data_IF_313002235428
#
_entry.id   IF_313002235428
#
_cell.length_a   1.000
_cell.length_b   1.000
_cell.length_c   1.000
_cell.angle_alpha   90.00
_cell.angle_beta   90.00
_cell.angle_gamma   90.00
#
_symmetry.space_group_name_H-M   'P 1'
#
loop_
_entity.id
_entity.type
_entity.pdbx_description
1 polymer ?
#
# COMPACT_ATOMS: atom_id res chain seq x y z
N UNK A 1 -5.20 19.36 1.59
CA UNK A 1 -5.52 18.47 2.51
C UNK A 1 -6.54 17.54 1.80
N UNK A 2 -7.33 17.76 1.24
CA UNK A 2 -8.35 16.98 0.16
C UNK A 2 -7.77 16.76 -0.76
N UNK A 3 -6.91 17.20 -1.51
CA UNK A 3 -5.95 17.41 -2.44
C UNK A 3 -5.03 15.99 -2.28
N UNK A 4 -4.28 15.77 -1.07
CA UNK A 4 -3.63 14.74 -0.88
C UNK A 4 -4.34 13.94 -0.70
N UNK A 5 -5.76 13.73 -0.25
CA UNK A 5 -6.50 12.13 -0.21
C UNK A 5 -6.64 11.72 -1.43
N UNK A 6 -6.70 12.38 -2.74
CA UNK A 6 -7.19 12.33 -3.82
C UNK A 6 -6.16 12.29 -4.32
N UNK A 7 -4.95 12.50 -4.34
CA UNK A 7 -3.65 12.08 -5.23
C UNK A 7 -3.26 10.36 -4.82
N UNK A 8 -3.68 10.42 -3.32
CA UNK A 8 -3.55 8.73 -2.66
C UNK A 8 -4.57 7.98 -3.39
N UNK A 9 -5.93 7.91 -3.88
CA UNK A 9 -6.21 6.90 -4.09
C UNK A 9 -7.36 8.16 -4.58
N UNK A 10 -7.94 7.35 -5.71
CA UNK A 10 -9.05 8.05 -6.78
C UNK A 10 -10.50 7.36 -5.97
N UNK A 11 -10.93 8.05 -5.00
CA UNK A 11 -12.19 7.55 -4.60
C UNK A 11 -13.72 7.25 -5.72
N UNK A 12 -13.54 8.11 -6.40
CA UNK A 12 -15.00 8.21 -7.75
C UNK A 12 -14.05 6.51 -8.42
N UNK A 13 -13.45 6.54 -8.97
CA UNK A 13 -12.62 5.56 -10.06
C UNK A 13 -12.64 4.01 -8.79
N UNK A 14 -12.39 4.31 -7.94
CA UNK A 14 -12.36 3.15 -6.22
C UNK A 14 -13.68 2.61 -6.27
N UNK A 15 -14.79 3.54 -6.09
CA UNK A 15 -16.38 3.02 -5.90
C UNK A 15 -16.70 2.33 -7.37
N UNK A 16 -16.16 2.27 -8.53
CA UNK A 16 -16.30 1.94 -9.85
C UNK A 16 -15.95 0.14 -9.01
N UNK A 17 -14.61 -0.01 -9.21
CA UNK A 17 -14.09 -0.85 -8.99
C UNK A 17 -14.95 -1.92 -8.17
N UNK A 18 -14.81 -1.06 -6.86
CA UNK A 18 -15.60 -1.90 -6.23
C UNK A 18 -16.77 -2.61 -6.16
N UNK A 19 -17.30 -1.71 -7.18
CA UNK A 19 -18.71 -2.49 -7.44
C UNK A 19 -18.68 -3.57 -8.49
N UNK A 20 -17.56 -3.14 -9.67
CA UNK A 20 -17.23 -4.75 -10.62
C UNK A 20 -16.74 -5.57 -9.45
N UNK A 21 -15.93 -5.26 -8.47
CA UNK A 21 -15.31 -6.63 -7.78
C UNK A 21 -16.73 -6.99 -7.09
N UNK A 22 -17.48 -6.41 -6.37
CA UNK A 22 -18.65 -7.00 -5.94
C UNK A 22 -18.02 -7.34 -4.71
N UNK A 23 -18.71 -9.42 -4.27
CA UNK A 23 -18.66 -9.75 -2.88
C UNK A 23 -16.79 -9.90 -2.58
N UNK A 24 -16.13 -9.85 -4.26
CA UNK A 24 -14.66 -10.65 -3.54
C UNK A 24 -13.75 -9.02 -3.52
N UNK A 25 -14.48 -8.04 -3.44
CA UNK A 25 -13.13 -6.93 -3.12
C UNK A 25 -12.80 -6.94 -2.20
N UNK A 26 -13.25 -7.37 -0.40
CA UNK A 26 -12.83 -7.44 0.64
C UNK A 26 -11.56 -8.09 0.29
N UNK A 27 -11.79 -9.25 -0.08
CA UNK A 27 -10.58 -10.32 0.02
C UNK A 27 -9.92 -9.81 -0.32
N UNK A 28 -10.02 -9.46 -1.78
CA UNK A 28 -8.52 -8.91 -3.02
C UNK A 28 -7.82 -7.88 -2.17
N UNK A 29 -8.71 -6.95 -1.27
CA UNK A 29 -8.06 -5.90 -0.62
C UNK A 29 -7.28 -6.74 0.50
N UNK A 30 -8.22 -7.65 1.12
CA UNK A 30 -6.77 -8.36 1.78
C UNK A 30 -5.60 -9.19 1.32
N UNK A 31 -5.73 -9.60 0.09
CA UNK A 31 -4.30 -9.92 -0.71
C UNK A 31 -3.56 -8.70 -0.76
N UNK A 32 -3.68 -7.73 -1.20
CA UNK A 32 -3.43 -6.54 -1.80
C UNK A 32 -2.40 -5.74 -0.16
N UNK A 33 -2.95 -6.01 1.08
CA UNK A 33 -2.20 -6.09 1.98
C UNK A 33 -0.96 -6.26 2.60
N UNK A 34 -1.14 -7.89 2.10
CA UNK A 34 -0.18 -8.93 2.21
C UNK A 34 0.77 -8.79 0.96
N UNK A 35 0.51 -8.82 0.12
CA UNK A 35 1.09 -8.65 -0.99
C UNK A 35 2.06 -7.35 -1.05
N UNK A 36 1.30 -6.42 -0.55
CA UNK A 36 2.19 -5.10 -0.67
C UNK A 36 3.37 -4.84 0.24
N UNK A 37 2.94 -5.65 1.40
CA UNK A 37 3.83 -5.27 2.82
C UNK A 37 5.55 -6.44 2.13
N UNK A 38 5.22 -7.44 1.37
CA UNK A 38 5.92 -8.93 0.71
C UNK A 38 6.86 -8.03 -0.35
N UNK A 39 6.12 -7.11 -0.90
CA UNK A 39 6.52 -6.13 -2.19
C UNK A 39 7.85 -5.34 -1.45
N UNK A 40 7.32 -4.65 -0.66
CA UNK A 40 8.19 -3.47 -0.51
C UNK A 40 9.26 -3.90 0.27
N UNK A 41 9.09 -5.25 1.63
CA UNK A 41 10.33 -5.88 2.03
C UNK A 41 11.09 -6.16 0.93
N UNK A 42 10.80 -6.91 0.04
CA UNK A 42 11.37 -7.39 -1.32
C UNK A 42 12.26 -5.97 -1.93
N UNK A 43 11.59 -5.02 -1.89
CA UNK A 43 12.59 -3.83 -2.77
C UNK A 43 13.32 -2.86 -1.59
N UNK A 44 12.90 -3.15 -0.42
CA UNK A 44 13.85 -2.47 0.59
C UNK A 44 15.67 -3.30 0.64
N UNK A 45 14.71 -4.74 0.36
CA UNK A 45 16.20 -5.58 0.73
C UNK A 45 16.94 -5.86 -0.62
N UNK A 46 16.64 -5.37 -1.32
CA UNK A 46 17.21 -5.13 -3.24
C UNK A 46 17.84 -3.96 -3.08
N UNK A 47 17.65 -3.00 -2.19
CA UNK A 47 18.09 -1.43 -2.12
C UNK A 47 19.14 -1.92 -1.17
N UNK A 48 19.16 -2.35 -0.18
CA UNK A 48 20.36 -2.62 0.92
C UNK A 48 21.47 -3.32 -0.02
N UNK A 49 21.16 -3.90 -1.06
CA UNK A 49 22.05 -5.03 -1.51
C UNK A 49 22.76 -4.51 -2.93
N UNK A 50 22.07 -3.21 -3.03
CA UNK A 50 22.12 -2.32 -4.58
C UNK A 50 22.16 -3.13 -5.28
N UNK A 51 20.92 -4.34 -5.36
CA UNK A 51 20.55 -4.92 -6.56
C UNK A 51 19.29 -4.49 -7.53
N UNK A 52 19.78 -3.97 -8.64
CA UNK A 52 18.55 -3.33 -9.56
C UNK A 52 18.50 -4.36 -10.00
N UNK A 53 18.25 -5.75 -10.14
CA UNK A 53 18.02 -6.77 -10.94
C UNK A 53 16.20 -6.99 -10.19
N UNK A 54 16.78 -7.00 -8.40
CA UNK A 54 16.15 -7.52 -7.75
C UNK A 54 14.61 -6.74 -7.32
N UNK A 55 14.86 -5.63 -8.47
CA UNK A 55 13.99 -4.38 -7.73
C UNK A 55 12.74 -4.57 -8.99
N UNK A 56 13.05 -4.94 -9.62
CA UNK A 56 12.03 -4.44 -10.94
C UNK A 56 10.78 -5.78 -10.57
N UNK A 57 11.04 -6.58 -10.55
CA UNK A 57 9.71 -7.74 -9.74
C UNK A 57 9.24 -7.19 -9.10
N UNK A 58 9.28 -6.87 -7.96
CA UNK A 58 8.33 -6.26 -6.83
C UNK A 58 7.93 -5.12 -6.88
N UNK A 59 8.44 -4.54 -7.67
CA UNK A 59 8.32 -2.88 -8.37
C UNK A 59 6.81 -2.77 -8.68
N UNK A 60 6.71 -4.33 -10.18
CA UNK A 60 6.41 -4.14 -11.05
C UNK A 60 4.85 -4.62 -10.58
N UNK A 61 5.20 -5.44 -9.73
CA UNK A 61 3.84 -6.42 -9.38
C UNK A 61 3.07 -5.32 -8.06
N UNK A 62 3.70 -4.24 -7.41
CA UNK A 62 3.20 -3.43 -6.34
C UNK A 62 2.36 -2.37 -7.45
N UNK A 63 3.28 -2.25 -8.54
CA UNK A 63 2.43 -1.22 -9.06
C UNK A 63 0.98 -1.49 -10.26
N UNK A 64 1.15 -2.67 -10.34
CA UNK A 64 -0.11 -3.20 -10.63
C UNK A 64 -1.39 -3.37 -9.73
N UNK A 65 -1.06 -3.70 -8.68
CA UNK A 65 -1.84 -3.96 -7.40
C UNK A 65 -2.07 -2.87 -7.02
N UNK A 66 -1.00 -2.11 -7.05
CA UNK A 66 -1.89 -0.40 -6.44
C UNK A 66 -2.79 0.05 -7.60
N UNK A 67 -2.68 0.07 -8.65
CA UNK A 67 -3.77 0.66 -9.72
C UNK A 67 -4.62 0.02 -9.79
N UNK A 68 -4.71 -1.44 -9.46
CA UNK A 68 -6.35 -1.88 -9.29
C UNK A 68 -6.88 -1.37 -8.00
N UNK A 69 -6.34 -0.72 -7.09
CA UNK A 69 -6.97 -0.17 -6.15
C UNK A 69 -7.14 1.52 -5.92
N UNK A 70 -7.01 1.68 -7.77
CA UNK A 70 -7.13 3.44 -7.81
C UNK A 70 -5.99 4.32 -6.94
N UNK A 71 -4.83 3.44 -6.34
CA UNK A 71 -4.16 4.60 -5.45
C UNK A 71 -2.82 4.43 -6.33
N UNK A 72 -3.18 5.82 -6.76
CA UNK A 72 -2.53 6.59 -7.45
C UNK A 72 -0.58 6.72 -7.46
N UNK A 73 -0.40 7.46 -6.18
CA UNK A 73 0.31 7.95 -5.42
C UNK A 73 1.70 7.00 -5.15
N UNK A 74 0.93 5.67 -4.65
CA UNK A 74 1.99 4.07 -4.65
C UNK A 74 2.22 3.65 -5.98
N UNK A 75 1.36 3.51 -6.80
CA UNK A 75 1.75 3.16 -8.27
C UNK A 75 2.51 3.88 -8.82
N UNK A 76 2.57 5.08 -8.90
CA UNK A 76 3.57 6.19 -9.51
C UNK A 76 4.72 5.54 -8.66
N UNK A 77 4.90 5.90 -7.27
CA UNK A 77 6.61 5.17 -6.98
C UNK A 77 6.58 4.16 -7.05
N UNK A 78 5.86 2.97 -7.02
CA UNK A 78 6.29 1.66 -7.67
C UNK A 78 6.74 1.94 -9.38
N UNK A 79 6.17 2.14 -9.77
CA UNK A 79 6.58 2.66 -11.52
C UNK A 79 7.95 3.42 -11.59
N UNK A 80 8.01 4.18 -11.19
CA UNK A 80 9.58 5.41 -10.94
C UNK A 80 10.44 3.79 -10.45
N UNK A 81 9.83 3.24 -9.50
CA UNK A 81 11.43 2.04 -9.16
C UNK A 81 11.24 1.36 -10.30
N UNK A 82 10.58 0.77 -10.54
CA UNK A 82 10.07 -0.25 -11.84
C UNK A 82 11.08 0.01 -12.94
N UNK A 83 10.69 1.24 -13.12
CA UNK A 83 11.64 1.83 -14.61
C UNK A 83 12.66 2.62 -14.91
N UNK A 84 13.04 3.27 -13.38
CA UNK A 84 14.57 3.19 -13.03
C UNK A 84 15.35 1.94 -12.89
N UNK A 85 14.71 1.12 -11.99
CA UNK A 85 15.72 -0.26 -12.18
C UNK A 85 16.15 -0.91 -13.28
N UNK A 86 14.61 -1.09 -14.00
CA UNK A 86 15.26 -1.86 -15.22
C UNK A 86 16.09 -0.85 -16.33
N UNK A 87 16.46 0.54 -16.57
CA UNK A 87 17.45 1.06 -17.03
C UNK A 87 18.97 0.66 -16.23
N UNK A 88 19.03 0.55 -14.77
CA UNK A 88 20.18 0.30 -14.72
C UNK A 88 20.76 -1.21 -14.65
N UNK A 89 19.45 -2.01 -14.90
CA UNK A 89 20.53 -2.74 -15.15
C UNK A 89 21.02 -2.90 -16.44
N UNK A 90 20.00 -2.28 -17.50
CA UNK A 90 20.56 -2.26 -18.80
C UNK A 90 22.01 -1.56 -19.13
N UNK A 91 22.41 -0.88 -18.40
CA UNK A 91 23.64 0.19 -18.42
C UNK A 91 24.17 -0.30 -17.66
N UNK A 92 24.31 -1.43 -16.46
CA UNK A 92 25.12 -2.14 -15.56
C UNK A 92 25.51 -1.00 -14.28
N UNK A 93 24.21 -0.27 -13.76
CA UNK A 93 24.64 0.98 -12.92
C UNK A 93 23.90 0.72 -11.68
N UNK A 94 24.19 1.08 -10.13
CA UNK A 94 23.55 0.99 -9.07
C UNK A 94 22.34 1.36 -8.96
N UNK A 95 21.26 1.21 -8.27
CA UNK A 95 20.42 1.93 -8.10
C UNK A 95 20.58 3.20 -6.99
N UNK A 96 21.25 3.80 -6.87
CA UNK A 96 21.52 4.30 -6.39
C UNK A 96 20.69 5.39 -5.77
N UNK A 97 20.15 5.71 -7.35
CA UNK A 97 19.25 6.95 -7.28
C UNK A 97 17.92 7.35 -6.58
N UNK A 98 17.11 5.46 -6.42
CA UNK A 98 16.10 5.53 -6.26
C UNK A 98 16.24 5.48 -4.29
N UNK A 99 16.62 5.40 -3.63
CA UNK A 99 17.06 6.01 -2.22
C UNK A 99 15.84 6.46 -2.06
N UNK A 100 15.67 7.82 -2.32
CA UNK A 100 14.39 8.47 -1.68
C UNK A 100 13.07 8.06 -2.19
N UNK A 101 12.49 7.52 -3.43
CA UNK A 101 11.70 7.41 -3.66
C UNK A 101 11.25 5.48 -3.08
N UNK A 102 11.86 4.82 -2.48
CA UNK A 102 12.26 4.17 -1.73
C UNK A 102 11.64 3.64 -0.36
N UNK A 103 12.46 5.17 -0.16
CA UNK A 103 12.06 5.37 1.59
C UNK A 103 10.68 5.65 2.01
N UNK A 104 10.15 6.21 0.65
CA UNK A 104 8.58 6.67 0.60
C UNK A 104 7.62 5.92 0.58
N UNK A 105 8.35 4.61 0.25
CA UNK A 105 7.25 3.42 -0.45
C UNK A 105 6.19 3.13 0.96
N UNK A 106 7.19 3.03 2.02
CA UNK A 106 6.17 2.59 3.37
C UNK A 106 5.33 3.28 3.82
N UNK A 107 5.57 5.05 4.07
CA UNK A 107 4.60 5.56 4.37
C UNK A 107 3.21 5.75 3.73
N UNK A 108 4.06 6.08 2.53
CA UNK A 108 2.63 5.72 1.11
C UNK A 108 1.75 5.09 0.96
N UNK A 109 2.02 3.53 1.64
CA UNK A 109 1.50 2.10 1.60
C UNK A 109 0.77 2.53 2.62
N UNK A 110 1.35 3.06 4.22
CA UNK A 110 0.46 2.81 5.22
C UNK A 110 -1.06 3.75 5.08
N UNK A 111 -0.34 5.25 4.27
CA UNK A 111 -1.34 5.73 4.36
C UNK A 111 -2.68 5.21 3.40
N UNK A 112 -1.91 4.81 2.47
CA UNK A 112 -3.09 4.04 1.54
C UNK A 112 -3.99 2.89 1.94
N UNK A 113 -3.12 2.04 2.85
CA UNK A 113 -4.03 1.04 3.48
C UNK A 113 -4.98 1.93 4.52
N UNK A 114 -4.71 2.68 5.19
CA UNK A 114 -5.50 3.32 5.88
C UNK A 114 -6.76 4.01 5.38
N UNK A 115 -6.36 4.54 4.37
CA UNK A 115 -7.46 5.30 3.81
C UNK A 115 -8.73 3.88 2.98
N UNK A 116 -7.92 2.93 2.24
CA UNK A 116 -8.83 2.18 2.13
C UNK A 116 -9.83 1.54 2.92
N UNK A 117 -9.24 0.71 3.90
CA UNK A 117 -9.47 0.65 5.22
C UNK A 117 -11.19 1.37 5.67
N UNK A 118 -10.70 2.53 6.04
CA UNK A 118 -11.83 3.66 5.81
C UNK A 118 -12.65 3.32 5.11
N UNK A 119 -12.74 3.74 3.84
CA UNK A 119 -13.61 3.35 2.80
C UNK A 119 -14.47 2.45 3.19
N UNK A 120 -13.80 1.26 2.98
CA UNK A 120 -14.49 0.07 3.32
C UNK A 120 -15.22 -0.18 4.36
N UNK A 121 -15.16 0.39 5.58
CA UNK A 121 -15.59 0.41 6.42
C UNK A 121 -15.99 1.51 7.32
N UNK A 122 -17.05 1.89 6.92
CA UNK A 122 -17.34 3.50 7.22
C UNK A 122 -17.68 4.08 8.62
N UNK A 123 -18.40 2.27 9.16
CA UNK A 123 -18.93 2.55 10.50
C UNK A 123 -18.04 2.55 11.18
N UNK A 124 -17.03 1.89 11.05
CA UNK A 124 -15.40 2.18 11.71
C UNK A 124 -15.15 3.64 11.72
N UNK A 125 -15.06 3.78 10.95
CA UNK A 125 -14.09 4.98 10.51
C UNK A 125 -15.35 6.25 11.58
N UNK A 126 -16.34 5.92 11.49
CA UNK A 126 -17.36 6.97 12.15
C UNK A 126 -17.35 7.05 13.62
N UNK A 127 -16.81 6.06 14.29
CA UNK A 127 -16.72 5.95 15.80
C UNK A 127 -15.49 6.58 16.11
N UNK A 128 -15.98 7.67 17.26
CA UNK A 128 -14.81 7.95 18.02
C UNK A 128 -13.84 7.51 18.32
N UNK A 129 -12.67 7.63 18.32
CA UNK A 129 -11.69 6.56 18.83
C UNK A 129 -11.31 6.24 20.33
N UNK A 130 -12.20 7.21 20.96
CA UNK A 130 -12.61 7.52 22.47
C UNK A 130 -13.41 6.29 23.08
N UNK A 131 -14.55 6.46 21.62
CA UNK A 131 -16.09 5.76 22.52
C UNK A 131 -15.74 4.52 22.32
N UNK A 132 -15.57 3.53 21.92
CA UNK A 132 -15.37 2.23 21.92
C UNK A 132 -13.72 2.28 22.45
N UNK A 133 -13.89 2.24 23.10
CA UNK A 133 -12.57 2.09 23.19
C UNK A 133 -12.88 1.21 24.18
N UNK A 134 -13.52 0.86 24.62
CA UNK A 134 -13.53 0.09 24.80
C UNK A 134 -13.08 -0.72 24.68
N UNK A 135 -13.44 -0.31 24.59
CA UNK A 135 -13.44 -1.39 24.46
C UNK A 135 -13.05 -2.64 24.69
N UNK A 136 -12.51 -1.99 24.77
CA UNK A 136 -12.52 -3.29 24.74
C UNK A 136 -12.21 -4.07 25.24
N UNK A 137 -12.45 -4.32 25.45
CA UNK A 137 -12.13 -4.83 26.15
C UNK A 137 -11.33 -4.91 26.10
N UNK A 138 -12.31 -5.62 26.31
CA UNK A 138 -11.78 -6.28 26.23
C UNK A 138 -12.04 -7.22 26.36
N UNK A 139 -11.46 -6.58 26.30
CA UNK A 139 -11.08 -7.37 26.41
C UNK A 139 -11.36 -7.82 26.76
N UNK A 140 -11.28 -7.61 27.05
CA UNK A 140 -10.45 -8.32 27.22
C UNK A 140 -10.58 -9.01 27.60
N UNK A 141 -10.71 -8.68 28.11
CA UNK A 141 -10.66 -9.57 27.99
C UNK A 141 -10.77 -10.14 28.71
N UNK A 142 -10.89 -10.02 28.64
CA UNK A 142 -10.57 -10.89 28.60
C UNK A 142 -10.21 -11.38 28.74
N UNK A 143 -10.15 -10.59 29.44
CA UNK A 143 -9.48 -11.64 29.34
C UNK A 143 -9.27 -12.22 29.57
N UNK A 144 -9.58 -11.63 30.33
CA UNK A 144 -8.40 -11.77 30.94
C UNK A 144 -8.50 -12.63 30.60
N UNK A 145 -8.28 -13.01 31.41
CA UNK A 145 -8.04 -12.93 31.56
C UNK A 145 -8.08 -13.06 31.67
N UNK A 146 -7.53 -13.13 31.74
CA UNK A 146 -7.81 -13.22 32.10
C UNK A 146 -8.21 -13.25 31.79
#
# INVERSE_FOLDING_TARGET
MLHQQSDLVDLTELARARAELGAAYLRILSYFKEDGVKSIHEIEEAMRTRNATALVRPAHTLKGESAQFCAHRLSALAETIEMTARRCVEMHETPDELIETVVALRPCFSETIALLDRDANPLAARRPGGFGRRVAAPQASFGRAG
#
